data_IF_377826959861
#
_entry.id   IF_377826959861
#
_cell.length_a   1.000
_cell.length_b   1.000
_cell.length_c   1.000
_cell.angle_alpha   90.00
_cell.angle_beta   90.00
_cell.angle_gamma   90.00
#
_symmetry.space_group_name_H-M   'P 1'
#
loop_
_entity.id
_entity.type
_entity.pdbx_description
1 polymer ?
#
# COMPACT_ATOMS: atom_id res chain seq x y z
N UNK A 1 -12.99 8.13 8.94
CA UNK A 1 -11.51 8.62 7.40
C UNK A 1 -12.46 7.60 6.81
N UNK A 2 -12.35 7.79 5.13
CA UNK A 2 -12.97 6.73 4.44
C UNK A 2 -11.44 6.19 3.76
N UNK A 3 -11.32 4.98 4.33
CA UNK A 3 -10.51 3.79 3.93
C UNK A 3 -9.75 3.76 1.96
N UNK A 4 -11.26 4.50 1.19
CA UNK A 4 -11.08 3.74 0.06
C UNK A 4 -10.04 4.94 -0.65
N UNK A 5 -9.75 6.23 0.07
CA UNK A 5 -8.96 7.38 -0.62
C UNK A 5 -7.57 7.40 0.48
N UNK A 6 -7.38 6.47 1.13
CA UNK A 6 -6.09 6.24 2.06
C UNK A 6 -4.83 6.20 1.24
N UNK A 7 -5.07 5.29 0.39
CA UNK A 7 -3.83 4.92 -0.67
C UNK A 7 -3.28 6.51 -1.43
N UNK A 8 -4.45 7.20 -1.70
CA UNK A 8 -3.96 8.36 -2.67
C UNK A 8 -3.02 9.41 -2.12
N UNK A 9 -2.80 9.35 -0.95
CA UNK A 9 -2.05 9.94 -0.05
C UNK A 9 -0.40 9.30 0.61
N UNK A 10 -0.22 7.72 0.25
CA UNK A 10 1.05 7.43 0.09
C UNK A 10 2.14 8.20 -0.67
N UNK A 11 3.34 8.82 -0.29
CA UNK A 11 4.16 8.98 -0.81
C UNK A 11 4.99 8.02 -1.51
N UNK A 12 5.27 7.66 -2.67
CA UNK A 12 5.91 6.81 -3.19
C UNK A 12 7.80 7.22 -3.54
N UNK A 13 8.59 6.49 -3.00
CA UNK A 13 10.13 6.88 -2.70
C UNK A 13 10.53 5.96 -4.15
N UNK A 14 10.24 5.13 -4.20
CA UNK A 14 10.60 4.04 -5.65
C UNK A 14 9.91 5.26 -7.16
N UNK A 15 10.97 4.69 -8.37
CA UNK A 15 10.60 5.47 -9.40
C UNK A 15 9.30 4.26 -9.93
N UNK A 16 7.82 5.06 -9.84
CA UNK A 16 7.48 4.20 -10.59
C UNK A 16 7.14 5.09 -12.24
N UNK A 17 6.88 4.83 -13.31
CA UNK A 17 6.40 4.93 -14.27
C UNK A 17 4.84 4.83 -14.70
N UNK A 18 4.00 5.61 -15.52
CA UNK A 18 2.91 5.07 -15.96
C UNK A 18 2.88 5.42 -17.48
N UNK A 19 1.98 5.18 -18.50
CA UNK A 19 2.26 4.81 -19.86
C UNK A 19 0.98 6.07 -19.61
N UNK A 20 1.42 6.98 -20.82
CA UNK A 20 -0.22 8.30 -20.87
C UNK A 20 -1.29 7.62 -21.08
N UNK A 21 -2.42 8.00 -20.53
CA UNK A 21 -3.56 7.78 -20.63
C UNK A 21 -4.17 8.13 -22.14
N UNK A 22 -5.50 7.46 -22.99
CA UNK A 22 -5.55 8.45 -24.03
C UNK A 22 -6.12 9.59 -23.76
N UNK A 23 -6.44 9.98 -22.61
CA UNK A 23 -7.05 11.39 -22.59
C UNK A 23 -6.37 12.72 -22.57
N UNK A 24 -4.92 11.75 -22.51
CA UNK A 24 -3.88 13.31 -21.52
C UNK A 24 -2.32 12.64 -22.55
N UNK A 25 -2.38 12.25 -23.96
CA UNK A 25 -1.41 11.88 -25.01
C UNK A 25 -1.14 13.06 -25.20
N UNK A 26 0.46 13.49 -25.22
CA UNK A 26 0.81 14.70 -26.29
C UNK A 26 1.48 13.92 -27.32
N UNK A 27 0.27 14.92 -28.53
CA UNK A 27 0.94 14.54 -29.62
C UNK A 27 2.61 14.87 -30.10
N UNK A 28 3.14 15.70 -28.84
CA UNK A 28 4.71 16.29 -29.58
C UNK A 28 5.74 15.29 -28.83
N UNK A 29 5.10 14.62 -27.90
CA UNK A 29 6.19 13.41 -27.02
C UNK A 29 5.53 12.00 -26.66
N UNK A 30 5.02 11.49 -28.01
CA UNK A 30 3.99 10.21 -27.63
C UNK A 30 4.95 9.47 -27.00
N UNK A 31 6.08 9.21 -26.67
CA UNK A 31 6.94 8.33 -26.10
C UNK A 31 6.46 8.80 -24.56
N UNK A 32 6.39 9.72 -23.98
CA UNK A 32 6.75 9.74 -22.81
C UNK A 32 5.85 8.83 -22.04
N UNK A 33 6.40 8.94 -20.95
CA UNK A 33 5.71 8.64 -19.85
C UNK A 33 5.35 9.80 -18.43
N UNK A 34 4.32 9.20 -17.72
CA UNK A 34 4.37 9.92 -16.21
C UNK A 34 4.85 9.35 -14.90
N UNK A 35 5.87 10.23 -14.35
CA UNK A 35 6.61 9.84 -13.21
C UNK A 35 5.08 10.00 -11.94
N UNK A 36 4.95 9.16 -11.62
CA UNK A 36 4.51 9.20 -10.29
C UNK A 36 5.16 9.70 -8.49
N UNK A 37 4.11 10.67 -8.46
CA UNK A 37 4.49 11.14 -6.99
C UNK A 37 3.86 10.48 -5.85
N UNK A 38 2.68 10.23 -5.89
CA UNK A 38 1.67 9.56 -5.19
C UNK A 38 1.61 8.44 -5.51
N UNK A 39 1.28 7.26 -4.31
CA UNK A 39 0.43 5.88 -4.97
C UNK A 39 -1.22 6.31 -5.47
N UNK A 40 -1.13 5.52 -6.22
CA UNK A 40 -2.72 5.57 -6.64
C UNK A 40 -3.36 3.59 -6.38
N UNK A 41 -4.16 3.34 -6.54
CA UNK A 41 -4.77 2.73 -6.15
C UNK A 41 -4.17 1.47 -7.36
N UNK A 42 -4.19 -0.05 -6.50
CA UNK A 42 -4.39 -1.22 -8.06
C UNK A 42 -2.34 -1.12 -7.81
N UNK A 43 -1.31 0.07 -7.34
CA UNK A 43 -0.09 -0.35 -7.35
C UNK A 43 0.32 -1.10 -5.95
N UNK A 44 0.87 -2.30 -6.52
CA UNK A 44 1.78 -3.04 -5.74
C UNK A 44 2.74 -2.38 -4.11
N UNK A 45 2.71 -1.35 -4.96
CA UNK A 45 3.73 -0.05 -4.02
C UNK A 45 2.92 0.92 -2.99
N UNK A 46 1.09 0.52 -3.42
CA UNK A 46 0.31 1.79 -2.59
C UNK A 46 0.05 1.43 -1.13
N UNK A 47 0.30 -0.21 -0.61
CA UNK A 47 0.19 -0.56 0.36
C UNK A 47 1.32 -0.27 1.21
N UNK A 48 2.12 -0.34 1.24
CA UNK A 48 3.90 -0.25 1.66
C UNK A 48 4.03 1.88 1.98
N UNK A 49 3.81 2.20 0.71
CA UNK A 49 3.71 3.54 0.63
C UNK A 49 2.55 4.58 1.53
N UNK A 50 1.82 4.02 1.79
CA UNK A 50 0.74 4.05 2.69
C UNK A 50 0.98 4.09 4.15
N UNK A 51 1.19 2.60 4.37
CA UNK A 51 1.73 2.23 6.01
C UNK A 51 2.77 3.21 6.49
N UNK A 52 4.02 3.56 5.25
CA UNK A 52 4.93 4.33 5.82
C UNK A 52 4.25 5.80 6.33
N UNK A 53 4.00 6.74 5.45
CA UNK A 53 2.95 7.43 5.28
C UNK A 53 2.15 7.99 7.14
N UNK A 54 1.60 7.06 7.11
CA UNK A 54 0.80 6.92 8.35
C UNK A 54 1.62 6.48 9.44
N UNK A 55 2.55 5.79 9.02
CA UNK A 55 3.40 5.96 10.34
C UNK A 55 3.85 6.42 10.80
N UNK A 56 4.95 7.43 10.07
CA UNK A 56 5.38 8.67 10.24
C UNK A 56 4.52 10.12 10.99
N UNK A 57 3.34 9.81 10.09
CA UNK A 57 2.02 10.86 10.65
C UNK A 57 1.57 10.42 12.23
N UNK A 58 1.78 8.69 12.49
CA UNK A 58 1.19 8.61 14.50
C UNK A 58 2.60 8.77 14.80
N UNK A 59 3.93 8.44 14.57
CA UNK A 59 4.64 8.61 15.65
C UNK A 59 5.33 10.02 15.92
N UNK A 60 4.59 11.34 14.91
CA UNK A 60 4.83 12.74 14.75
C UNK A 60 3.91 13.35 16.09
N UNK A 61 2.66 12.43 15.62
CA UNK A 61 1.81 13.02 16.96
C UNK A 61 1.78 12.26 18.23
N UNK A 62 2.80 11.39 18.65
CA UNK A 62 3.33 10.68 19.89
C UNK A 62 2.38 9.42 19.60
N UNK A 63 1.82 9.11 18.87
CA UNK A 63 0.74 8.00 18.51
C UNK A 63 1.48 6.45 18.43
N UNK A 64 1.74 5.72 19.27
CA UNK A 64 2.38 4.15 19.02
C UNK A 64 1.90 3.48 18.24
N UNK A 65 2.82 2.78 17.02
CA UNK A 65 1.64 1.82 16.24
C UNK A 65 1.99 0.49 16.84
N UNK A 66 1.38 0.19 17.95
CA UNK A 66 1.06 -1.44 18.31
C UNK A 66 1.31 -2.36 17.77
N UNK A 67 1.78 -3.37 17.34
CA UNK A 67 1.09 -4.16 16.32
C UNK A 67 -0.19 -4.59 16.60
N UNK A 68 -1.07 -4.09 15.12
CA UNK A 68 -1.86 -4.89 14.72
C UNK A 68 -2.22 -6.62 15.55
N UNK A 69 -2.65 -6.87 16.51
CA UNK A 69 -2.59 -7.99 16.70
C UNK A 69 -2.57 -9.07 15.92
N UNK A 70 -2.14 -10.49 16.30
CA UNK A 70 -1.97 -11.71 15.65
C UNK A 70 -3.29 -11.52 14.70
N UNK A 71 -2.78 -11.57 13.62
CA UNK A 71 -3.16 -11.83 12.22
C UNK A 71 -3.80 -13.88 12.16
N UNK A 72 -4.63 -13.14 12.64
CA UNK A 72 -5.75 -14.81 13.23
C UNK A 72 -6.64 -15.33 11.63
N UNK A 73 -6.61 -14.34 11.00
CA UNK A 73 -7.51 -15.07 9.55
C UNK A 73 -7.29 -14.44 9.18
N UNK A 74 -6.97 -14.86 7.44
CA UNK A 74 -6.83 -13.91 6.38
C UNK A 74 -6.94 -15.37 5.64
N UNK A 75 -8.32 -14.10 4.47
CA UNK A 75 -8.92 -14.95 2.95
C UNK A 75 -9.71 -16.53 3.40
N UNK A 76 -10.07 -16.31 4.37
CA UNK A 76 -10.81 -17.85 4.82
C UNK A 76 -9.51 -18.83 5.31
N UNK A 77 -8.58 -18.62 5.39
CA UNK A 77 -7.53 -19.19 6.20
C UNK A 77 -7.37 -18.60 7.33
N UNK A 78 -7.27 -20.11 8.83
CA UNK A 78 -6.66 -19.22 9.66
C UNK A 78 -5.02 -19.62 10.21
N UNK A 79 -4.51 -18.36 10.59
CA UNK A 79 -2.89 -18.00 10.71
C UNK A 79 -3.48 -18.42 12.41
N UNK A 80 -1.97 -19.04 12.74
CA UNK A 80 -1.63 -19.44 14.53
C UNK A 80 0.07 -19.27 14.05
N UNK A 81 1.00 -17.76 14.74
CA UNK A 81 2.05 -17.60 14.74
C UNK A 81 2.47 -18.03 16.53
N UNK A 82 3.23 -18.72 16.51
CA UNK A 82 4.25 -19.54 17.30
C UNK A 82 5.43 -19.07 17.09
N UNK A 83 6.28 -19.38 18.38
CA UNK A 83 7.88 -18.99 18.49
C UNK A 83 8.50 -19.99 17.44
N UNK A 84 8.23 -21.00 17.13
CA UNK A 84 8.80 -21.81 15.88
C UNK A 84 8.53 -21.71 14.53
N UNK A 85 7.63 -20.70 14.42
CA UNK A 85 7.15 -20.41 13.12
C UNK A 85 5.12 -20.26 12.81
N UNK A 86 5.06 -19.87 11.10
CA UNK A 86 3.76 -19.65 11.36
C UNK A 86 3.12 -20.87 10.41
N UNK A 87 2.03 -21.22 11.20
CA UNK A 87 0.98 -22.05 10.79
C UNK A 87 -0.03 -21.60 9.85
N UNK A 88 -0.78 -22.49 8.89
CA UNK A 88 -1.69 -22.14 8.28
C UNK A 88 -2.91 -22.83 8.12
N UNK A 89 -3.69 -23.03 7.78
CA UNK A 89 -5.33 -24.00 8.03
C UNK A 89 -6.31 -23.38 7.46
N UNK A 90 -6.31 -24.37 6.86
CA UNK A 90 -8.43 -24.32 5.65
C UNK A 90 -9.26 -24.48 6.46
N UNK A 91 -10.27 -23.80 7.01
CA UNK A 91 -11.10 -23.47 7.41
C UNK A 91 -12.34 -24.69 6.98
N UNK A 92 -12.43 -25.62 7.24
CA UNK A 92 -12.87 -26.63 6.31
C UNK A 92 -14.72 -26.11 6.96
#
# INVERSE_FOLDING_TARGET
MNVKYAFLNGIINEEVYVKQSSRFESNAFPNHVFKLKKAFYGLKQAPHAWYETLSSFLTKNEFEISMIGELKFFLGLQINQADNGIYIYKKM
#
